data_IF_185527449159
#
_entry.id   IF_185527449159
#
_cell.length_a   1.000
_cell.length_b   1.000
_cell.length_c   1.000
_cell.angle_alpha   90.00
_cell.angle_beta   90.00
_cell.angle_gamma   90.00
#
_symmetry.space_group_name_H-M   'P 1'
#
loop_
_entity.id
_entity.type
_entity.pdbx_description
1 polymer ?
#
# COMPACT_ATOMS: atom_id res chain seq x y z
N UNK A 1 16.24 28.69 4.61
CA UNK A 1 15.44 28.10 3.15
C UNK A 1 15.42 27.06 2.71
N UNK A 2 14.30 26.14 2.28
CA UNK A 2 14.29 24.99 2.60
C UNK A 2 14.11 24.81 0.78
N UNK A 3 14.40 23.55 0.65
CA UNK A 3 14.54 23.14 -0.97
C UNK A 3 14.78 21.56 -0.66
N UNK A 4 15.21 20.86 0.04
CA UNK A 4 15.15 19.31 0.17
C UNK A 4 14.36 18.48 0.64
N UNK A 5 12.99 18.62 0.00
CA UNK A 5 12.29 17.94 0.42
C UNK A 5 11.94 16.33 -0.23
N UNK A 6 13.14 15.83 -0.17
CA UNK A 6 13.52 14.53 -0.97
C UNK A 6 13.64 13.37 -0.06
N UNK A 7 12.55 12.95 0.52
CA UNK A 7 12.34 11.89 1.43
C UNK A 7 12.32 10.34 0.29
N UNK A 8 13.67 10.14 0.32
CA UNK A 8 13.94 8.99 -0.57
C UNK A 8 13.83 8.23 1.24
N UNK A 9 13.50 7.17 1.29
CA UNK A 9 12.91 6.05 1.83
C UNK A 9 12.09 5.04 0.97
N UNK A 10 12.60 4.27 0.49
CA UNK A 10 13.71 3.19 1.19
C UNK A 10 14.56 2.68 -0.39
N UNK A 11 15.90 2.37 -0.29
CA UNK A 11 16.49 1.25 -1.05
C UNK A 11 15.38 -0.08 -1.13
N UNK A 12 14.87 -0.29 -1.72
CA UNK A 12 14.23 -1.40 -1.88
C UNK A 12 14.81 -2.58 -2.63
N UNK A 13 15.77 -3.12 -1.35
CA UNK A 13 16.40 -4.72 -1.70
C UNK A 13 15.26 -5.63 -1.56
N UNK A 14 14.07 -5.30 -2.16
CA UNK A 14 12.78 -6.26 -2.44
C UNK A 14 12.51 -6.26 -3.37
N UNK A 15 12.84 -7.19 -4.29
CA UNK A 15 12.78 -7.55 -5.79
C UNK A 15 12.23 -6.40 -6.64
N UNK A 16 12.81 -6.03 -7.73
CA UNK A 16 11.88 -5.34 -8.62
C UNK A 16 11.35 -6.43 -9.55
N UNK A 17 10.42 -6.39 -9.44
CA UNK A 17 9.28 -7.31 -10.03
C UNK A 17 8.61 -5.76 -11.33
N UNK A 18 9.50 -5.50 -11.82
CA UNK A 18 8.98 -4.18 -12.91
C UNK A 18 8.46 -5.48 -14.04
N UNK A 19 7.66 -5.70 -13.74
CA UNK A 19 7.00 -6.00 -15.10
C UNK A 19 6.18 -5.50 -15.56
N UNK A 20 4.93 -4.71 -15.38
CA UNK A 20 4.17 -3.47 -15.39
C UNK A 20 3.90 -2.45 -14.57
N UNK A 21 3.75 -1.07 -15.24
CA UNK A 21 3.89 0.05 -14.20
C UNK A 21 2.68 0.29 -13.26
N UNK A 22 2.83 -0.82 -12.85
CA UNK A 22 1.84 -0.54 -11.11
C UNK A 22 2.82 -0.71 -10.21
N UNK A 23 2.85 1.02 -9.38
CA UNK A 23 3.76 1.37 -8.31
C UNK A 23 2.81 1.59 -7.34
N UNK A 24 3.22 0.77 -6.20
CA UNK A 24 2.70 0.55 -5.06
C UNK A 24 3.59 1.38 -3.72
N UNK A 25 2.95 1.90 -2.68
CA UNK A 25 3.71 2.13 -1.42
C UNK A 25 2.47 2.78 -0.55
N UNK A 26 3.24 2.10 0.91
CA UNK A 26 2.17 2.70 2.04
C UNK A 26 3.11 3.71 3.09
N UNK A 27 2.43 4.43 3.74
CA UNK A 27 2.79 5.38 4.20
C UNK A 27 1.96 6.09 5.49
N UNK A 28 2.47 6.29 7.11
CA UNK A 28 3.62 5.72 7.29
C UNK A 28 4.09 4.29 7.83
N UNK A 29 5.01 3.23 7.83
CA UNK A 29 5.23 2.49 8.35
C UNK A 29 6.33 2.29 9.19
N UNK A 30 6.43 2.37 10.34
CA UNK A 30 5.26 1.99 10.90
C UNK A 30 3.62 3.06 10.93
N UNK A 31 2.86 1.64 11.11
CA UNK A 31 1.45 2.50 11.38
C UNK A 31 0.70 2.53 12.58
N UNK A 32 0.40 3.87 12.96
CA UNK A 32 -0.86 3.65 14.33
C UNK A 32 -1.82 3.63 13.99
N UNK A 33 -2.96 4.59 13.78
CA UNK A 33 -3.87 4.57 13.39
C UNK A 33 -4.45 4.30 11.97
N UNK A 34 -3.49 5.23 10.90
CA UNK A 34 -3.78 4.79 9.53
C UNK A 34 -2.86 5.44 8.95
N UNK A 35 -2.88 4.38 7.52
CA UNK A 35 -2.10 4.50 6.54
C UNK A 35 -2.39 5.03 4.99
N UNK A 36 -1.48 5.34 4.73
CA UNK A 36 -2.10 5.83 2.99
C UNK A 36 -1.30 5.18 1.95
N UNK A 37 -1.94 4.54 1.24
CA UNK A 37 -1.76 3.60 0.46
C UNK A 37 -1.55 4.67 -1.06
N UNK A 38 -0.24 4.74 -1.68
CA UNK A 38 0.03 5.53 -2.75
C UNK A 38 -0.24 4.58 -3.83
N UNK A 39 -0.82 4.71 -4.86
CA UNK A 39 -0.53 3.87 -5.99
C UNK A 39 -0.62 4.72 -7.53
N UNK A 40 0.45 4.67 -8.48
CA UNK A 40 0.26 5.23 -9.62
C UNK A 40 -0.31 4.46 -10.86
N UNK A 41 -0.98 4.70 -11.03
CA UNK A 41 -1.45 3.92 -12.78
C UNK A 41 -1.20 4.43 -13.72
N UNK A 42 -0.94 3.47 -14.99
CA UNK A 42 -0.91 3.42 -15.92
C UNK A 42 -1.96 3.94 -16.77
N UNK A 43 -2.94 3.21 -16.15
CA UNK A 43 -4.66 3.64 -16.90
C UNK A 43 -5.31 3.22 -15.96
N UNK A 44 -6.54 4.03 -16.27
CA UNK A 44 -7.81 3.75 -15.23
C UNK A 44 -8.18 2.75 -15.30
N UNK A 45 -8.33 2.08 -13.51
CA UNK A 45 -8.71 0.31 -13.00
C UNK A 45 -9.84 0.34 -11.92
N UNK A 46 -10.66 -0.47 -12.39
CA UNK A 46 -10.71 -1.05 -10.68
C UNK A 46 -9.94 -1.97 -9.94
N UNK A 47 -9.73 -1.69 -8.75
CA UNK A 47 -9.00 -2.77 -7.62
C UNK A 47 -9.63 -3.14 -6.49
N UNK A 48 -8.74 -4.30 -6.03
CA UNK A 48 -9.37 -4.70 -4.58
C UNK A 48 -8.48 -4.72 -4.15
N UNK A 49 -8.12 -3.81 -2.60
CA UNK A 49 -7.17 -3.92 -1.51
C UNK A 49 -7.62 -4.56 -0.16
N UNK A 50 -6.75 -5.78 -0.11
CA UNK A 50 -6.73 -6.31 1.08
C UNK A 50 -6.06 -6.60 2.06
N UNK A 51 -6.49 -6.13 3.33
CA UNK A 51 -5.38 -6.55 4.35
C UNK A 51 -5.46 -7.57 4.86
N UNK A 52 -4.76 -8.75 5.12
CA UNK A 52 -4.20 -9.86 6.11
C UNK A 52 -3.44 -9.66 7.07
N UNK A 53 -3.75 -9.88 7.87
CA UNK A 53 -3.17 -10.22 8.94
C UNK A 53 -1.38 -11.08 8.76
N UNK A 54 -0.67 -11.67 10.26
CA UNK A 54 0.47 -12.73 10.13
C UNK A 54 -0.16 -14.24 9.80
N UNK A 55 -1.14 -14.31 10.17
CA UNK A 55 -1.79 -15.84 9.37
C UNK A 55 -2.38 -15.83 8.28
N UNK A 56 -2.63 -14.73 7.34
CA UNK A 56 -2.87 -14.47 6.57
C UNK A 56 -4.84 -14.35 6.83
N UNK A 57 -5.32 -14.31 7.75
CA UNK A 57 -6.81 -13.76 7.96
C UNK A 57 -7.10 -12.43 7.17
N UNK A 58 -7.72 -12.50 6.19
CA UNK A 58 -8.05 -11.07 5.87
C UNK A 58 -9.43 -10.49 7.04
N UNK A 59 -8.18 -9.22 7.30
CA UNK A 59 -9.27 -8.14 8.36
C UNK A 59 -9.65 -7.22 7.81
N UNK A 60 -9.18 -6.83 6.71
CA UNK A 60 -10.58 -5.67 5.72
C UNK A 60 -9.64 -5.69 4.22
N UNK A 61 -11.19 -5.52 3.81
CA UNK A 61 -10.92 -5.69 2.05
C UNK A 61 -11.94 -4.46 1.72
N UNK A 62 -11.46 -3.59 0.55
CA UNK A 62 -12.03 -2.54 0.34
C UNK A 62 -11.73 -2.74 -1.67
N UNK A 63 -13.53 -2.15 -2.09
CA UNK A 63 -13.03 -2.23 -3.80
C UNK A 63 -12.70 -0.67 -3.63
N UNK A 64 -11.43 -0.09 -4.35
CA UNK A 64 -11.41 0.80 -5.02
C UNK A 64 -11.47 1.21 -6.56
N UNK A 65 -11.90 2.52 -7.49
CA UNK A 65 -11.64 3.15 -8.17
C UNK A 65 -10.52 3.95 -8.11
N UNK A 66 -9.20 3.14 -9.42
CA UNK A 66 -8.13 3.70 -9.36
C UNK A 66 -7.88 4.72 -10.66
N UNK A 67 -7.81 5.95 -10.98
CA UNK A 67 -7.80 6.68 -11.97
C UNK A 67 -6.21 6.68 -12.31
N UNK A 68 -5.85 7.15 -13.89
CA UNK A 68 -4.10 7.23 -14.66
C UNK A 68 -3.95 8.31 -13.82
N UNK A 69 -2.59 7.84 -13.28
CA UNK A 69 -1.88 8.61 -12.37
C UNK A 69 -1.54 8.56 -11.07
N UNK A 70 -1.55 9.22 -9.99
CA UNK A 70 -1.48 9.00 -8.83
C UNK A 70 -2.17 8.86 -8.10
N UNK A 71 -2.54 8.01 -6.91
CA UNK A 71 -3.89 7.97 -6.19
C UNK A 71 -3.56 7.69 -4.87
N UNK A 72 -4.14 8.30 -4.12
CA UNK A 72 -4.12 7.89 -2.69
C UNK A 72 -5.10 7.12 -1.73
N UNK A 73 -4.97 6.17 -1.02
CA UNK A 73 -5.79 5.93 -0.15
C UNK A 73 -5.63 5.32 0.86
N UNK A 74 -6.78 5.79 2.00
CA UNK A 74 -6.49 5.74 3.74
C UNK A 74 -7.36 4.68 4.06
N UNK A 75 -5.83 4.13 4.14
CA UNK A 75 -6.19 2.49 5.48
C UNK A 75 -6.61 2.82 7.08
N UNK A 76 -7.34 2.61 7.71
CA UNK A 76 -7.62 2.59 9.33
C UNK A 76 -7.32 1.61 9.51
N UNK A 77 -6.29 1.66 10.32
CA UNK A 77 -5.69 0.29 11.27
C UNK A 77 -6.17 0.78 12.77
N UNK A 78 -6.66 1.50 13.49
CA UNK A 78 -6.54 2.08 15.39
C UNK A 78 -7.07 0.50 15.42
N UNK A 79 -8.08 -0.02 14.78
CA UNK A 79 -9.01 -1.04 15.47
C UNK A 79 -8.00 -2.41 15.33
N UNK A 80 -7.11 -2.52 14.96
CA UNK A 80 -6.35 -4.06 14.70
C UNK A 80 -5.17 -3.45 15.70
N UNK A 81 -5.07 -4.89 16.09
CA UNK A 81 -3.70 -4.96 17.12
C UNK A 81 -3.03 -4.94 16.47
N UNK A 82 -1.41 -4.34 17.42
CA UNK A 82 0.03 -4.57 16.81
C UNK A 82 0.29 -5.39 16.05
N UNK A 83 1.09 -5.75 15.26
CA UNK A 83 2.01 -6.72 14.58
C UNK A 83 2.04 -6.33 12.95
N UNK A 84 2.50 -7.65 12.18
CA UNK A 84 2.72 -7.54 10.71
C UNK A 84 1.55 -7.73 10.11
N UNK A 85 1.34 -7.42 8.86
CA UNK A 85 0.13 -7.52 8.34
C UNK A 85 0.96 -7.56 6.74
N UNK A 86 0.12 -7.93 5.98
CA UNK A 86 0.09 -7.72 4.19
C UNK A 86 -1.20 -6.82 3.60
N UNK A 87 -0.66 -6.28 2.98
CA UNK A 87 -1.70 -5.13 1.84
C UNK A 87 -1.49 -6.13 0.70
N UNK A 88 -2.54 -6.16 -0.20
CA UNK A 88 -2.73 -6.80 -0.92
C UNK A 88 -3.23 -5.55 -1.71
N UNK A 89 -3.05 -5.31 -3.14
CA UNK A 89 -3.70 -4.57 -4.04
C UNK A 89 -3.55 -5.61 -5.62
N UNK A 90 -5.15 -5.50 -5.44
CA UNK A 90 -5.30 -6.47 -7.08
C UNK A 90 -5.98 -6.48 -7.71
N UNK A 91 -5.65 -5.77 -8.96
CA UNK A 91 -6.40 -5.28 -10.41
C UNK A 91 -6.75 -6.38 -11.52
N UNK A 92 -7.18 -6.22 -12.21
CA UNK A 92 -7.72 -7.09 -13.63
C UNK A 92 -6.44 -7.52 -14.31
N UNK A 93 -5.24 -7.14 -14.02
CA UNK A 93 -4.18 -7.60 -14.69
C UNK A 93 -2.98 -7.85 -14.11
N UNK A 94 -2.79 -7.29 -12.77
CA UNK A 94 -1.77 -7.14 -11.50
C UNK A 94 -2.08 -7.46 -10.60
N UNK A 95 -1.32 -8.21 -9.29
CA UNK A 95 -1.48 -8.00 -7.98
C UNK A 95 -0.13 -7.95 -7.10
N UNK A 96 0.03 -6.69 -6.29
CA UNK A 96 1.21 -6.27 -5.74
C UNK A 96 0.55 -6.58 -4.24
N UNK A 97 1.79 -6.96 -3.61
CA UNK A 97 1.67 -7.16 -2.16
C UNK A 97 2.83 -6.19 -0.91
N UNK A 98 2.45 -5.40 -0.55
CA UNK A 98 3.24 -4.66 0.44
C UNK A 98 2.90 -5.50 1.81
N UNK A 99 4.46 -5.33 2.67
CA UNK A 99 4.30 -5.23 3.92
C UNK A 99 4.25 -4.30 5.09
N UNK A 100 3.64 -4.22 5.95
CA UNK A 100 3.32 -3.11 6.99
C UNK A 100 3.52 -3.97 8.24
N UNK A 101 3.99 -2.54 9.10
CA UNK A 101 3.49 -3.06 10.72
C UNK A 101 3.25 -2.22 11.27
N UNK A 102 2.30 -2.55 12.26
CA UNK A 102 1.17 -2.02 12.93
C UNK A 102 1.71 -1.68 14.32
N UNK A 103 1.95 -1.05 15.38
CA UNK A 103 2.32 -0.59 16.26
C UNK A 103 1.13 0.46 17.29
N UNK A 104 1.12 -0.13 18.58
CA UNK A 104 0.05 1.14 19.43
C UNK A 104 1.10 2.66 19.44
#
# INVERSE_FOLDING_TARGET
FDKDGKFIYSEIRSVRLTANGLIVGVYPNPIKDFANVAIDMEQDAEATLTVNDALGKQVQTMQVQLFKGPNIKKINMASHASGSYLLILKTKAETKTVGLVKTN
#
